data_IF_042054850006
#
_entry.id   IF_042054850006
#
_cell.length_a   1.000
_cell.length_b   1.000
_cell.length_c   1.000
_cell.angle_alpha   90.00
_cell.angle_beta   90.00
_cell.angle_gamma   90.00
#
_symmetry.space_group_name_H-M   'P 1'
#
loop_
_entity.id
_entity.type
_entity.pdbx_description
1 polymer ?
#
# COMPACT_ATOMS: atom_id res chain seq x y z
N UNK A 1 -10.70 -14.29 6.24
CA UNK A 1 -9.67 -13.46 7.14
C UNK A 1 -9.53 -11.95 6.14
N UNK A 2 -10.70 -10.97 6.39
CA UNK A 2 -10.30 -9.72 5.60
C UNK A 2 -9.35 -9.10 6.00
N UNK A 3 -8.23 -8.27 5.30
CA UNK A 3 -7.30 -7.40 5.74
C UNK A 3 -7.32 -5.98 5.05
N UNK A 4 -6.88 -4.89 5.78
CA UNK A 4 -7.45 -3.53 5.16
C UNK A 4 -5.81 -3.01 5.42
N UNK A 5 -5.42 -2.13 4.52
CA UNK A 5 -4.45 -1.24 4.24
C UNK A 5 -5.09 -0.15 4.62
N UNK A 6 -4.32 0.67 5.45
CA UNK A 6 -4.95 2.26 5.33
C UNK A 6 -3.30 2.93 5.27
N UNK A 7 -3.68 4.35 4.50
CA UNK A 7 -2.54 5.09 3.95
C UNK A 7 -2.75 6.51 4.75
N UNK A 8 -1.66 7.13 5.89
CA UNK A 8 -1.96 8.27 6.30
C UNK A 8 -0.82 9.22 5.94
N UNK A 9 -1.65 10.68 6.17
CA UNK A 9 -0.70 11.93 5.83
C UNK A 9 -0.05 12.34 7.05
N UNK A 10 0.86 12.20 7.63
CA UNK A 10 1.21 13.38 8.94
C UNK A 10 2.09 14.11 8.45
N UNK A 11 1.81 15.35 9.61
CA UNK A 11 2.42 16.55 9.53
C UNK A 11 4.43 16.49 9.92
N UNK A 12 4.89 17.25 9.00
CA UNK A 12 6.43 17.11 9.16
C UNK A 12 6.98 16.94 10.77
N UNK A 13 7.45 15.92 10.85
CA UNK A 13 7.84 16.08 12.12
C UNK A 13 7.38 15.12 12.93
N UNK A 14 6.37 14.54 12.86
CA UNK A 14 5.63 13.26 13.37
C UNK A 14 5.43 12.26 13.27
N UNK A 15 6.59 11.66 13.59
CA UNK A 15 6.53 10.07 13.36
C UNK A 15 5.23 9.80 13.93
N UNK A 16 4.23 8.55 13.49
CA UNK A 16 2.93 7.43 13.99
C UNK A 16 3.70 6.92 15.16
N UNK A 17 2.89 6.65 16.41
CA UNK A 17 3.70 5.50 17.51
C UNK A 17 2.89 4.42 16.72
N UNK A 18 2.92 3.56 15.89
CA UNK A 18 2.61 2.73 15.42
C UNK A 18 4.12 1.51 15.04
N UNK A 19 3.73 0.46 15.64
CA UNK A 19 4.94 -0.74 15.23
C UNK A 19 4.15 -2.11 15.33
N UNK A 20 4.58 -2.99 14.45
CA UNK A 20 4.13 -4.46 14.23
C UNK A 20 3.87 -5.46 15.57
N UNK A 21 2.77 -5.63 15.68
CA UNK A 21 2.34 -6.61 16.85
C UNK A 21 1.32 -5.45 17.97
N UNK A 22 1.26 -4.16 17.75
CA UNK A 22 0.12 -2.91 18.46
C UNK A 22 -0.88 -3.76 18.36
N UNK A 23 -2.07 -3.62 18.86
CA UNK A 23 -3.22 -3.73 18.66
C UNK A 23 -4.01 -2.43 18.25
N UNK A 24 -4.65 -2.46 17.02
CA UNK A 24 -5.99 -1.14 16.67
C UNK A 24 -6.94 -2.22 16.16
N UNK A 25 -8.17 -1.03 16.37
CA UNK A 25 -9.55 -1.31 16.30
C UNK A 25 -9.67 -2.75 16.64
N UNK A 26 -9.62 -3.38 17.54
CA UNK A 26 -9.59 -4.66 17.80
C UNK A 26 -8.91 -5.95 17.05
N UNK A 27 -8.09 -5.67 15.78
CA UNK A 27 -6.99 -5.90 15.20
C UNK A 27 -5.47 -5.93 15.64
N UNK A 28 -5.24 -6.78 14.95
CA UNK A 28 -3.76 -6.97 15.59
C UNK A 28 -3.04 -6.35 13.79
N UNK A 29 -1.70 -4.97 14.23
CA UNK A 29 -0.89 -4.89 13.22
C UNK A 29 -0.01 -5.77 12.56
N UNK A 30 -0.11 -6.64 11.85
CA UNK A 30 0.72 -7.33 11.27
C UNK A 30 1.58 -7.20 10.07
N UNK A 31 1.77 -5.84 9.60
CA UNK A 31 2.31 -5.08 8.79
C UNK A 31 2.32 -3.89 9.15
N UNK A 32 3.44 -2.42 8.54
CA UNK A 32 3.22 -1.57 8.27
C UNK A 32 4.84 -0.75 7.55
N UNK A 33 4.13 -0.16 6.61
CA UNK A 33 4.77 0.50 5.50
C UNK A 33 5.25 2.24 5.96
N UNK A 34 6.37 2.70 5.48
CA UNK A 34 6.82 3.91 5.56
C UNK A 34 6.72 4.63 3.79
N UNK A 35 6.60 3.71 3.00
CA UNK A 35 6.00 4.21 1.84
C UNK A 35 4.75 4.51 1.66
N UNK A 36 4.46 5.40 1.06
CA UNK A 36 3.07 5.44 0.37
C UNK A 36 2.43 4.24 -0.52
N UNK A 37 2.07 3.04 -0.19
CA UNK A 37 1.34 1.99 -0.87
C UNK A 37 0.50 2.60 -2.17
N UNK A 38 -0.48 3.41 -1.42
CA UNK A 38 -0.96 4.25 -2.57
C UNK A 38 -0.92 4.42 -4.22
N UNK A 39 0.53 5.29 -4.21
CA UNK A 39 1.21 5.71 -5.07
C UNK A 39 1.83 4.45 -5.85
N UNK A 40 2.45 3.75 -4.99
CA UNK A 40 3.06 2.19 -5.30
C UNK A 40 2.19 1.24 -6.02
N UNK A 41 1.18 1.45 -5.70
CA UNK A 41 -0.18 0.37 -6.19
C UNK A 41 -0.83 1.42 -7.59
N UNK A 42 -0.67 2.74 -7.72
CA UNK A 42 -1.10 3.40 -8.68
C UNK A 42 -0.24 2.72 -10.47
N UNK A 43 1.48 2.75 -9.56
CA UNK A 43 2.13 2.77 -10.52
C UNK A 43 2.37 1.18 -11.06
N UNK A 44 1.72 0.16 -10.59
CA UNK A 44 1.34 -0.81 -10.85
C UNK A 44 0.56 -1.04 -11.47
N UNK A 45 -0.56 -0.60 -11.64
CA UNK A 45 -1.58 -0.35 -11.98
C UNK A 45 -1.29 -0.11 -13.81
N UNK A 46 -0.88 0.91 -13.50
CA UNK A 46 0.12 1.37 -14.96
C UNK A 46 0.99 0.92 -16.00
N UNK A 47 1.72 0.27 -15.01
CA UNK A 47 2.45 -0.79 -15.43
C UNK A 47 1.90 -2.35 -15.95
N UNK A 48 0.99 -2.62 -15.44
CA UNK A 48 -0.13 -3.89 -15.79
C UNK A 48 -0.98 -3.71 -17.27
N UNK A 49 -1.63 -2.12 -17.52
CA UNK A 49 -1.58 -1.69 -18.07
C UNK A 49 -1.06 -2.02 -19.34
N UNK A 50 0.58 -1.27 -19.44
CA UNK A 50 1.03 -1.45 -20.73
C UNK A 50 1.70 -2.72 -21.20
N UNK A 51 1.67 -3.81 -20.40
CA UNK A 51 1.90 -4.87 -20.36
C UNK A 51 0.77 -5.55 -20.96
N UNK A 52 0.02 -5.34 -20.80
CA UNK A 52 -1.33 -6.15 -21.56
C UNK A 52 -1.28 -5.39 -22.79
N UNK A 53 -0.95 -4.37 -23.27
CA UNK A 53 -1.56 -3.78 -24.39
C UNK A 53 -0.16 -4.36 -25.23
N UNK A 54 1.17 -4.26 -24.90
CA UNK A 54 2.23 -4.76 -25.82
C UNK A 54 1.66 -6.28 -25.93
N UNK A 55 1.21 -7.04 -25.02
CA UNK A 55 0.67 -8.58 -25.21
C UNK A 55 -0.22 -8.82 -26.17
N UNK A 56 -1.11 -7.81 -26.38
CA UNK A 56 -2.45 -7.72 -27.23
C UNK A 56 -1.37 -7.19 -28.65
N UNK A 57 -0.23 -6.77 -29.14
CA UNK A 57 0.36 -6.32 -30.30
C UNK A 57 1.07 -7.69 -30.75
N UNK A 58 1.49 -9.06 -29.78
CA UNK A 58 2.40 -9.74 -30.32
C UNK A 58 1.37 -10.89 -30.38
N UNK A 59 0.28 -11.31 -30.19
CA UNK A 59 -0.17 -12.10 -30.76
C UNK A 59 -0.64 -11.63 -32.48
#
# INVERSE_FOLDING_TARGET
MSKMTFVFDYPDGQEPSISAGMTYLDGKIVSASFSDLSEENAKLEERISSLEEELAWKD
#
